data_IF_726792017398
#
_entry.id   IF_726792017398
#
_cell.length_a   1.000
_cell.length_b   1.000
_cell.length_c   1.000
_cell.angle_alpha   90.00
_cell.angle_beta   90.00
_cell.angle_gamma   90.00
#
_symmetry.space_group_name_H-M   'P 1'
#
loop_
_entity.id
_entity.type
_entity.pdbx_description
1 polymer ?
#
# COMPACT_ATOMS: atom_id res chain seq x y z
N UNK A 1 -4.67 -1.39 -6.34
CA UNK A 1 -5.45 -2.46 -7.34
C UNK A 1 -4.51 -2.99 -7.82
N UNK A 2 -3.64 -3.38 -8.46
CA UNK A 2 -2.88 -4.08 -9.14
C UNK A 2 -2.05 -5.52 -8.46
N UNK A 3 -1.67 -5.16 -7.06
CA UNK A 3 -1.30 -5.88 -6.17
C UNK A 3 -2.28 -6.78 -5.54
N UNK A 4 -3.62 -6.14 -5.44
CA UNK A 4 -4.65 -7.14 -5.08
C UNK A 4 -5.16 -8.34 -6.03
N UNK A 5 -5.59 -7.57 -7.63
CA UNK A 5 -5.31 -8.52 -8.34
C UNK A 5 -4.33 -9.55 -8.82
N UNK A 6 -3.25 -9.13 -8.13
CA UNK A 6 -1.95 -10.33 -8.20
C UNK A 6 -2.54 -11.58 -7.02
N UNK A 7 -2.53 -10.88 -5.86
CA UNK A 7 -2.59 -11.83 -4.64
C UNK A 7 -4.23 -12.86 -5.18
N UNK A 8 -5.00 -12.42 -5.74
CA UNK A 8 -6.17 -12.72 -5.71
C UNK A 8 -6.05 -14.17 -7.32
N UNK A 9 -5.23 -14.02 -7.76
CA UNK A 9 -4.16 -14.77 -8.98
C UNK A 9 -3.24 -15.39 -8.13
N UNK A 10 -2.89 -15.72 -7.09
CA UNK A 10 -1.94 -16.68 -6.87
C UNK A 10 -2.44 -17.00 -5.83
N UNK A 11 -4.07 -17.63 -6.09
CA UNK A 11 -4.44 -18.33 -4.77
C UNK A 11 -4.65 -17.82 -3.34
N UNK A 12 -4.13 -16.50 -2.96
CA UNK A 12 -4.54 -16.15 -1.28
C UNK A 12 -6.24 -16.30 -1.06
N UNK A 13 -6.32 -16.89 -0.10
CA UNK A 13 -7.91 -17.20 0.34
C UNK A 13 -8.78 -16.28 0.96
N UNK A 14 -7.69 -15.27 1.85
CA UNK A 14 -8.74 -13.74 2.01
C UNK A 14 -7.78 -12.66 2.01
N UNK A 15 -8.11 -11.52 1.52
CA UNK A 15 -8.00 -10.27 1.21
C UNK A 15 -8.92 -9.21 1.82
N UNK A 16 -8.04 -8.66 2.58
CA UNK A 16 -9.04 -7.25 2.96
C UNK A 16 -8.29 -6.25 1.70
N UNK A 17 -9.62 -5.30 1.83
CA UNK A 17 -9.23 -3.92 0.82
C UNK A 17 -9.66 -2.43 1.65
N UNK A 18 -8.66 -1.70 1.97
CA UNK A 18 -8.98 -0.38 3.08
C UNK A 18 -8.62 0.85 2.21
N UNK A 19 -9.78 1.19 1.74
CA UNK A 19 -9.88 2.40 0.25
C UNK A 19 -11.29 2.95 0.36
N UNK A 20 -11.40 4.81 0.75
CA UNK A 20 -12.26 5.34 0.54
C UNK A 20 -12.43 6.09 -0.99
N UNK A 21 -11.80 6.00 -1.79
CA UNK A 21 -11.98 6.76 -2.77
C UNK A 21 -12.77 5.97 -3.67
N UNK A 22 -13.77 6.73 -4.78
CA UNK A 22 -14.54 6.59 -5.62
C UNK A 22 -13.16 6.13 -7.08
N UNK A 23 -13.77 5.29 -7.70
CA UNK A 23 -13.26 5.29 -9.30
C UNK A 23 -13.41 6.84 -10.24
N UNK A 24 -12.00 7.02 -10.25
CA UNK A 24 -12.37 8.63 -11.25
C UNK A 24 -11.97 8.30 -12.51
N UNK A 25 -12.37 8.62 -13.44
CA UNK A 25 -11.89 8.52 -15.11
C UNK A 25 -10.60 9.35 -15.18
N UNK A 26 -9.77 10.07 -14.16
CA UNK A 26 -8.65 9.91 -14.33
C UNK A 26 -7.65 8.78 -14.01
N UNK A 27 -7.94 7.75 -13.14
CA UNK A 27 -7.03 6.66 -13.09
C UNK A 27 -6.99 5.80 -14.18
N UNK A 28 -7.88 6.11 -15.53
CA UNK A 28 -7.82 5.19 -16.40
C UNK A 28 -6.11 4.65 -17.01
N UNK A 29 -5.60 5.77 -16.70
CA UNK A 29 -3.91 5.01 -17.56
C UNK A 29 -3.43 4.29 -16.58
N UNK A 30 -3.62 3.99 -15.02
CA UNK A 30 -2.64 3.19 -13.67
C UNK A 30 -3.55 2.67 -12.94
N UNK A 31 -4.45 2.45 -13.54
CA UNK A 31 -5.47 1.70 -12.17
C UNK A 31 -6.42 0.53 -12.82
N UNK A 32 -6.55 -0.58 -12.60
CA UNK A 32 -6.89 -2.13 -13.27
C UNK A 32 -8.65 -2.02 -13.26
N UNK A 33 -9.10 -1.59 -12.19
CA UNK A 33 -10.64 -1.33 -11.76
C UNK A 33 -11.48 0.23 -12.37
N UNK A 34 -10.50 1.06 -13.39
CA UNK A 34 -11.02 2.37 -14.04
C UNK A 34 -11.60 2.23 -15.32
N UNK A 35 -12.39 1.13 -15.19
CA UNK A 35 -13.28 1.32 -16.68
C UNK A 35 -14.90 2.24 -16.85
N UNK A 36 -15.43 2.42 -18.27
CA UNK A 36 -16.05 3.26 -18.53
C UNK A 36 -17.61 3.20 -17.73
N UNK A 37 -17.88 1.59 -16.80
CA UNK A 37 -18.99 1.90 -16.00
C UNK A 37 -18.57 1.74 -14.55
N UNK A 38 -17.50 1.70 -14.13
CA UNK A 38 -17.06 1.60 -12.97
C UNK A 38 -17.35 3.05 -12.28
N UNK A 39 -17.01 4.21 -12.91
CA UNK A 39 -16.48 5.51 -12.70
C UNK A 39 -18.05 6.04 -11.31
N UNK A 40 -17.16 6.68 -10.68
CA UNK A 40 -18.40 6.72 -9.40
C UNK A 40 -18.54 5.94 -8.19
N UNK A 41 -17.90 4.64 -8.44
CA UNK A 41 -18.49 3.15 -7.43
C UNK A 41 -17.12 3.60 -6.70
N UNK A 42 -17.29 2.67 -5.54
CA UNK A 42 -15.71 2.83 -4.76
C UNK A 42 -15.00 2.04 -5.21
N UNK A 43 -13.44 2.25 -5.12
CA UNK A 43 -12.31 1.21 -5.33
C UNK A 43 -12.45 0.04 -4.63
N UNK A 44 -12.15 0.10 -3.48
CA UNK A 44 -12.64 -0.98 -3.22
C UNK A 44 -13.67 -2.25 -3.31
N UNK A 45 -15.01 -1.96 -3.41
CA UNK A 45 -16.04 -2.30 -3.64
C UNK A 45 -15.76 -2.66 -5.42
N UNK A 46 -15.40 -2.43 -6.46
CA UNK A 46 -15.40 -2.65 -7.07
C UNK A 46 -14.36 -3.62 -7.33
N UNK A 47 -12.83 -3.75 -6.67
CA UNK A 47 -12.44 -4.44 -6.33
C UNK A 47 -12.62 -5.74 -6.25
N UNK A 48 -13.39 -5.50 -5.29
CA UNK A 48 -13.65 -6.72 -4.39
C UNK A 48 -14.52 -7.87 -5.19
N UNK A 49 -15.43 -7.00 -6.21
CA UNK A 49 -16.33 -7.85 -6.90
C UNK A 49 -15.57 -8.45 -7.69
N UNK A 50 -14.67 -7.90 -8.36
CA UNK A 50 -13.42 -8.42 -9.66
C UNK A 50 -12.43 -9.44 -8.93
N UNK A 51 -12.07 -9.43 -7.68
CA UNK A 51 -11.50 -10.72 -6.57
C UNK A 51 -12.57 -11.71 -6.59
N UNK A 52 -14.12 -11.52 -6.44
CA UNK A 52 -14.86 -12.74 -6.05
C UNK A 52 -15.24 -13.05 -7.55
N UNK A 53 -14.92 -13.03 -8.40
CA UNK A 53 -15.43 -12.92 -9.94
C UNK A 53 -13.92 -14.12 -10.31
N UNK A 54 -12.67 -13.75 -10.01
CA UNK A 54 -11.42 -14.10 -10.28
C UNK A 54 -11.19 -15.72 -9.24
N UNK A 55 -11.91 -15.47 -8.13
CA UNK A 55 -11.73 -16.74 -7.36
C UNK A 55 -12.82 -16.52 -6.29
N UNK A 56 -14.12 -16.72 -6.79
CA UNK A 56 -15.02 -17.54 -5.54
C UNK A 56 -15.06 -17.67 -4.11
N UNK A 57 -14.05 -18.51 -3.91
CA UNK A 57 -13.84 -19.44 -2.33
C UNK A 57 -12.75 -18.51 -2.06
N UNK A 58 -12.29 -16.86 -2.42
CA UNK A 58 -11.71 -15.75 -1.95
C UNK A 58 -12.51 -15.09 -0.41
N UNK A 59 -12.09 -14.85 0.35
CA UNK A 59 -12.74 -14.62 1.59
C UNK A 59 -12.74 -12.51 1.31
N UNK A 60 -13.00 -11.94 0.58
CA UNK A 60 -12.84 -10.82 0.01
C UNK A 60 -13.31 -9.98 1.54
N UNK A 61 -13.16 -8.76 2.11
CA UNK A 61 -13.31 -8.28 3.57
C UNK A 61 -13.03 -6.39 3.01
N UNK A 62 -13.90 -5.55 2.71
CA UNK A 62 -14.01 -4.06 2.13
C UNK A 62 -13.82 -3.35 3.60
N UNK A 63 -13.02 -2.72 3.52
CA UNK A 63 -13.13 -1.26 5.11
C UNK A 63 -12.75 0.12 4.01
N UNK A 64 -14.26 0.59 4.00
CA UNK A 64 -14.91 1.78 3.60
C UNK A 64 -13.81 2.92 4.41
N UNK A 65 -13.18 2.85 4.63
CA UNK A 65 -12.26 4.06 5.30
C UNK A 65 -11.12 4.19 5.33
N UNK A 66 -10.31 5.50 5.62
CA UNK A 66 -9.08 5.62 5.65
C UNK A 66 -8.06 5.17 6.87
N UNK A 67 -7.03 4.61 6.22
CA UNK A 67 -5.77 4.89 7.74
C UNK A 67 -5.67 5.49 8.44
N UNK A 68 -6.49 5.80 9.81
CA UNK A 68 -5.53 7.00 10.58
C UNK A 68 -4.45 6.63 11.74
N UNK A 69 -3.95 7.40 12.76
CA UNK A 69 -2.81 7.24 13.95
C UNK A 69 -4.31 6.73 14.99
N UNK A 70 -5.43 7.07 14.78
CA UNK A 70 -6.54 6.83 15.81
C UNK A 70 -7.08 5.02 15.31
N UNK A 71 -7.36 4.61 13.87
CA UNK A 71 -7.91 3.43 14.14
C UNK A 71 -7.18 2.55 13.23
N UNK A 72 -6.16 3.02 13.23
CA UNK A 72 -5.11 1.39 12.12
C UNK A 72 -4.31 0.86 13.18
N UNK A 73 -5.14 0.88 14.62
CA UNK A 73 -5.22 -0.56 15.85
C UNK A 73 -6.23 -1.41 15.63
N UNK A 74 -7.16 -0.85 15.31
CA UNK A 74 -8.39 -1.51 14.66
C UNK A 74 -8.57 -2.54 13.63
N UNK A 75 -7.87 -1.74 12.90
CA UNK A 75 -8.02 -2.36 10.97
C UNK A 75 -6.55 -3.06 11.26
N UNK A 76 -5.82 -2.90 11.88
CA UNK A 76 -4.48 -3.94 11.08
C UNK A 76 -4.34 -5.09 12.55
N UNK A 77 -4.66 -4.84 13.77
CA UNK A 77 -5.05 -5.93 14.75
C UNK A 77 -5.82 -7.21 14.36
N UNK A 78 -6.44 -7.34 13.45
CA UNK A 78 -7.16 -8.49 13.32
C UNK A 78 -6.24 -9.89 12.97
N UNK A 79 -5.22 -9.89 12.79
CA UNK A 79 -3.76 -10.71 12.32
C UNK A 79 -3.93 -11.01 10.97
N UNK A 80 -3.37 -10.03 9.98
CA UNK A 80 -3.01 -10.22 9.00
C UNK A 80 -1.49 -10.78 9.18
N UNK A 81 -1.05 -11.57 7.69
CA UNK A 81 0.06 -12.81 7.64
C UNK A 81 1.20 -11.66 6.63
N UNK A 82 0.47 -10.63 5.88
CA UNK A 82 1.23 -9.50 5.90
C UNK A 82 0.31 -8.96 5.21
N UNK A 83 0.95 -6.99 5.34
CA UNK A 83 0.22 -5.80 4.94
C UNK A 83 1.06 -5.54 3.99
N UNK A 84 0.23 -4.76 2.37
CA UNK A 84 1.14 -4.52 1.27
C UNK A 84 0.54 -2.75 1.65
N UNK A 85 1.60 -1.76 1.95
CA UNK A 85 0.94 -0.62 2.05
C UNK A 85 1.24 0.08 0.16
N UNK A 86 0.58 0.56 -0.42
CA UNK A 86 -0.02 1.22 -1.08
C UNK A 86 -0.31 3.04 -1.32
N UNK A 87 -0.30 2.77 -0.25
CA UNK A 87 -0.94 4.69 0.04
C UNK A 87 -0.35 5.37 -0.21
N UNK A 88 -0.60 6.54 -0.82
CA UNK A 88 0.01 7.87 -1.38
C UNK A 88 0.03 8.76 -0.30
N UNK A 89 -0.60 9.13 0.06
CA UNK A 89 -0.64 10.44 1.22
C UNK A 89 0.11 9.94 2.50
N UNK A 90 1.56 10.77 2.80
CA UNK A 90 2.50 10.76 3.85
C UNK A 90 1.90 10.42 5.15
N UNK A 91 1.01 10.93 5.58
CA UNK A 91 0.11 11.13 7.05
C UNK A 91 0.11 9.46 6.94
N UNK A 92 -1.09 9.09 6.23
CA UNK A 92 -1.69 7.94 7.25
C UNK A 92 -0.93 6.94 6.72
N UNK A 93 0.01 6.69 5.62
CA UNK A 93 1.50 6.09 5.31
C UNK A 93 2.39 5.86 6.49
N UNK A 94 2.50 6.99 7.21
CA UNK A 94 3.63 7.24 8.03
C UNK A 94 3.36 6.45 9.66
N UNK A 95 1.68 6.39 9.68
CA UNK A 95 0.72 5.62 10.56
C UNK A 95 0.94 4.21 10.69
N UNK A 96 0.97 3.91 9.40
CA UNK A 96 0.48 2.54 9.22
C UNK A 96 1.21 1.55 9.20
N UNK A 97 3.01 2.38 8.99
CA UNK A 97 3.97 1.69 8.24
C UNK A 97 4.99 1.85 10.12
N UNK A 98 4.52 3.12 11.21
CA UNK A 98 4.96 2.92 12.61
C UNK A 98 4.45 1.96 13.43
N UNK A 99 3.17 1.81 13.27
CA UNK A 99 2.08 0.67 14.22
C UNK A 99 2.75 -0.41 13.51
N UNK A 100 2.71 -1.39 12.37
CA UNK A 100 3.11 -2.34 11.76
C UNK A 100 4.74 -3.00 12.39
N UNK A 101 5.20 -1.74 12.27
CA UNK A 101 6.53 -2.08 13.02
C UNK A 101 6.84 -2.05 14.30
N UNK A 102 6.33 -1.69 14.83
CA UNK A 102 6.54 -1.28 15.92
C UNK A 102 5.47 -2.98 17.03
N UNK A 103 4.90 -3.19 16.02
CA UNK A 103 3.71 -4.48 16.63
C UNK A 103 3.98 -6.36 15.74
N UNK A 104 5.34 -5.59 14.96
CA UNK A 104 6.28 -6.68 13.85
C UNK A 104 4.86 -7.56 13.13
N UNK A 105 4.00 -6.89 12.47
CA UNK A 105 3.22 -7.39 11.61
C UNK A 105 4.23 -7.04 10.32
N UNK A 106 3.91 -7.98 8.99
CA UNK A 106 4.74 -7.98 8.11
C UNK A 106 4.64 -7.31 7.28
N UNK A 107 5.16 -6.56 6.85
CA UNK A 107 4.83 -5.62 5.93
C UNK A 107 5.89 -4.90 5.00
N UNK A 108 5.50 -4.67 3.69
CA UNK A 108 6.09 -3.78 2.74
C UNK A 108 5.48 -2.79 2.49
N UNK A 109 6.10 -1.84 1.74
CA UNK A 109 5.81 -0.62 1.44
C UNK A 109 6.42 -0.07 -0.21
N UNK A 110 5.43 0.63 -0.73
CA UNK A 110 5.54 1.07 -1.77
C UNK A 110 5.95 2.73 -1.75
N UNK A 111 7.39 3.43 -2.51
CA UNK A 111 7.60 4.30 -2.79
C UNK A 111 6.50 5.04 -3.49
N UNK A 112 7.18 6.13 -4.67
CA UNK A 112 6.74 6.46 -5.69
C UNK A 112 6.30 6.10 -6.63
N UNK A 113 5.67 5.20 -7.30
CA UNK A 113 5.64 4.99 -8.52
C UNK A 113 5.02 5.89 -10.06
N UNK A 114 5.28 7.20 -9.77
CA UNK A 114 4.64 8.48 -10.70
C UNK A 114 5.98 9.16 -11.61
N UNK A 115 6.11 9.29 -12.55
CA UNK A 115 6.91 10.40 -13.09
C UNK A 115 8.32 8.80 -13.90
N UNK A 116 7.59 7.74 -13.58
CA UNK A 116 8.95 6.66 -13.87
C UNK A 116 8.24 6.19 -15.32
N UNK A 117 9.00 5.47 -16.14
CA UNK A 117 8.47 4.87 -17.50
C UNK A 117 9.25 3.66 -17.81
N UNK A 118 10.40 2.91 -16.83
CA UNK A 118 11.22 1.93 -17.06
C UNK A 118 10.90 0.82 -15.64
N UNK A 119 9.81 -0.06 -15.90
CA UNK A 119 9.97 -0.84 -14.99
C UNK A 119 10.83 -1.96 -14.74
N UNK A 120 12.08 -2.36 -15.53
CA UNK A 120 13.28 -3.12 -15.18
C UNK A 120 14.36 -2.48 -14.15
N UNK A 121 13.60 -1.06 -13.84
CA UNK A 121 14.54 -0.28 -12.62
C UNK A 121 13.84 -0.58 -11.22
N UNK A 122 13.06 -1.46 -11.52
CA UNK A 122 12.31 -1.68 -9.83
C UNK A 122 12.56 -2.46 -9.18
N UNK A 123 12.97 -2.05 -7.94
CA UNK A 123 13.42 -3.42 -6.79
C UNK A 123 13.28 -2.76 -5.33
N UNK A 124 13.45 -3.89 -4.53
CA UNK A 124 13.31 -4.11 -2.99
C UNK A 124 14.33 -3.26 -1.98
N UNK A 125 14.47 -2.70 -1.57
CA UNK A 125 15.49 -2.54 -0.09
C UNK A 125 14.50 -1.60 0.71
N UNK A 126 15.49 -1.78 2.10
CA UNK A 126 14.97 -0.99 3.07
C UNK A 126 14.83 0.48 2.63
N UNK A 127 13.65 0.79 3.48
CA UNK A 127 13.17 2.48 3.10
C UNK A 127 14.11 3.82 3.16
N UNK A 128 14.78 3.06 4.76
CA UNK A 128 15.92 4.06 4.42
C UNK A 128 17.13 4.21 3.22
N UNK A 129 17.19 3.73 2.55
CA UNK A 129 18.23 3.27 1.32
C UNK A 129 17.80 3.61 -0.15
N UNK A 130 16.33 4.23 -0.03
CA UNK A 130 16.02 4.38 -1.23
C UNK A 130 16.27 5.75 -2.52
N UNK A 131 16.55 5.76 -3.41
CA UNK A 131 16.90 6.91 -3.79
C UNK A 131 15.98 7.51 -5.04
N UNK A 132 15.44 8.64 -5.91
CA UNK A 132 15.24 9.17 -6.73
C UNK A 132 13.80 9.31 -6.12
N UNK A 133 13.20 8.79 -4.58
CA UNK A 133 11.79 8.89 -4.95
C UNK A 133 11.31 9.44 -3.25
N UNK A 134 10.61 10.96 -4.15
CA UNK A 134 10.49 12.38 -2.84
C UNK A 134 9.29 11.89 -1.89
N UNK A 135 8.68 10.69 -2.28
CA UNK A 135 8.05 10.51 -1.19
C UNK A 135 8.39 9.19 -0.62
N UNK A 136 9.20 8.54 -1.02
CA UNK A 136 9.96 8.01 0.56
C UNK A 136 10.49 9.01 1.01
N UNK A 137 11.53 9.96 0.74
CA UNK A 137 12.36 11.07 1.18
C UNK A 137 11.47 11.31 2.41
N UNK A 138 10.22 12.33 2.01
CA UNK A 138 8.82 13.04 2.76
C UNK A 138 8.63 11.70 4.20
N UNK A 139 8.43 10.60 3.93
CA UNK A 139 7.87 9.54 4.49
C UNK A 139 8.95 9.01 5.43
N UNK A 140 10.14 8.98 5.71
CA UNK A 140 11.15 8.72 6.55
C UNK A 140 11.13 10.15 7.11
N UNK A 141 11.20 11.48 7.04
CA UNK A 141 11.01 12.54 7.66
C UNK A 141 9.52 13.01 8.95
N UNK A 142 8.87 12.18 8.23
CA UNK A 142 7.59 12.16 8.85
C UNK A 142 7.41 10.71 10.12
N UNK A 143 8.24 9.80 9.34
CA UNK A 143 8.29 8.65 10.47
C UNK A 143 9.63 9.15 11.63
N UNK A 144 10.43 10.21 11.18
CA UNK A 144 11.44 10.59 12.63
C UNK A 144 10.77 11.37 13.07
N UNK A 145 9.70 12.22 12.50
CA UNK A 145 9.37 13.60 13.34
C UNK A 145 7.88 13.04 14.21
N UNK A 146 7.41 12.48 13.87
CA UNK A 146 6.17 12.07 14.57
C UNK A 146 5.87 11.18 15.05
N UNK A 147 6.77 9.96 14.83
CA UNK A 147 6.43 8.07 15.05
C UNK A 147 8.17 7.96 16.16
N UNK A 148 9.12 9.14 16.25
CA UNK A 148 10.56 8.38 16.66
C UNK A 148 10.92 7.55 16.12
N UNK A 149 10.49 7.32 14.59
CA UNK A 149 10.51 6.04 13.83
C UNK A 149 11.86 6.73 13.35
N UNK A 150 13.42 5.92 13.48
CA UNK A 150 14.70 6.24 12.95
C UNK A 150 15.99 5.05 12.60
N UNK A 151 16.74 5.30 12.08
CA UNK A 151 17.84 4.35 11.75
C UNK A 151 18.26 3.53 12.39
N UNK A 152 18.52 2.48 12.64
CA UNK A 152 19.37 1.51 13.50
C UNK A 152 20.99 1.59 13.67
N UNK A 153 22.13 1.34 14.07
CA UNK A 153 23.54 1.40 13.98
C UNK A 153 23.45 0.51 12.62
N UNK A 154 22.93 -0.21 11.93
CA UNK A 154 23.09 -0.97 10.27
C UNK A 154 22.71 0.44 8.98
N UNK A 155 22.51 1.46 9.59
CA UNK A 155 21.39 2.60 8.80
C UNK A 155 20.15 1.99 8.29
N UNK A 156 19.64 0.85 9.21
CA UNK A 156 18.35 0.27 8.20
C UNK A 156 17.15 0.81 9.32
N UNK A 157 16.04 1.37 8.84
CA UNK A 157 15.11 1.54 9.36
C UNK A 157 14.07 0.10 9.56
N UNK A 158 14.48 -0.96 9.21
CA UNK A 158 13.88 -2.20 9.34
C UNK A 158 12.21 -2.00 8.91
N UNK A 159 12.19 -1.96 7.46
CA UNK A 159 10.96 -1.63 6.26
C UNK A 159 11.28 -1.92 5.28
N UNK A 160 10.59 -2.98 4.47
CA UNK A 160 11.30 -3.27 3.00
C UNK A 160 10.29 -2.41 2.46
N UNK A 161 10.82 -1.36 1.46
CA UNK A 161 10.19 -0.77 -0.21
C UNK A 161 10.54 -1.13 -1.11
N UNK A 162 9.39 -0.97 -1.74
CA UNK A 162 9.40 -1.09 -3.47
C UNK A 162 9.43 0.17 -4.02
N UNK A 163 10.81 0.36 -4.74
CA UNK A 163 11.10 2.00 -5.48
C UNK A 163 11.84 1.56 -7.12
N UNK A 164 12.12 2.48 -7.20
CA UNK A 164 12.79 2.80 -8.70
C UNK A 164 14.12 3.49 -8.76
N UNK A 165 15.19 3.41 -9.19
CA UNK A 165 16.62 3.64 -9.21
C UNK A 165 16.42 5.20 -10.52
N UNK A 166 15.79 4.80 -11.16
CA UNK A 166 14.96 5.94 -12.27
C UNK A 166 14.79 7.05 -11.89
N UNK A 167 15.40 8.01 -12.14
CA UNK A 167 15.63 9.96 -12.63
C UNK A 167 13.94 10.75 -12.79
#
# INVERSE_FOLDING_TARGET
SWAAEALARTGIGAITLIDMDDVCVTNTNRQIHALSGNVGLAKAEVMAERIRLINPECRVTVVDDFVTPENVAEYLGVGFSYVIDAIDSVRPKAALIAWCRRYKVPLVTTGGAGGQIDPTQIQVADLAKTIQDPLAAKLRERLKSQFGVVKNSKGKLGVDCVFSTEA
#
